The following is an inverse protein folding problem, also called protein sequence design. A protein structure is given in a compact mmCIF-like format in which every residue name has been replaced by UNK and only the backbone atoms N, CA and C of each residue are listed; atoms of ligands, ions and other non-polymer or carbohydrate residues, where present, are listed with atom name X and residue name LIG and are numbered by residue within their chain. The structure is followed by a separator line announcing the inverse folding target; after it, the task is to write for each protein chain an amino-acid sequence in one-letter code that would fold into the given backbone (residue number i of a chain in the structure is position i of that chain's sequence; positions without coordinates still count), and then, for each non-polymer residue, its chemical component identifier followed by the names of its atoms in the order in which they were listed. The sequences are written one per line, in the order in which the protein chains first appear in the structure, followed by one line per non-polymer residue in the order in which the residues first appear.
data_IF_427235002328
#
_entry.id   IF_427235002328
#
_cell.length_a   1.000
_cell.length_b   1.000
_cell.length_c   1.000
_cell.angle_alpha   90.00
_cell.angle_beta   90.00
_cell.angle_gamma   90.00
#
_symmetry.space_group_name_H-M   'P 1'
#
loop_
_entity.id
_entity.type
_entity.pdbx_description
1 polymer ?
#
# COMPACT_ATOMS: atom_id res chain seq x y z
N UNK A 1 -15.16 31.08 -3.75
CA UNK A 1 -15.69 29.99 -3.68
C UNK A 1 -15.12 29.01 -2.47
N UNK A 2 -15.65 28.41 -1.66
CA UNK A 2 -14.79 27.70 -0.13
C UNK A 2 -14.36 26.24 -0.52
N UNK A 3 -13.00 25.90 -0.30
CA UNK A 3 -12.66 24.46 -0.20
C UNK A 3 -12.92 23.83 0.70
N UNK A 4 -13.08 22.75 0.64
CA UNK A 4 -13.43 21.69 1.81
C UNK A 4 -11.84 21.41 2.49
N UNK A 5 -11.75 21.57 4.26
CA UNK A 5 -10.49 21.14 4.53
C UNK A 5 -10.68 20.07 5.64
N UNK A 6 -10.24 18.73 5.24
CA UNK A 6 -9.97 17.27 6.40
C UNK A 6 -8.92 17.55 7.24
N UNK A 7 -9.15 17.90 8.34
CA UNK A 7 -8.14 17.12 9.52
C UNK A 7 -8.15 15.74 9.63
N UNK A 8 -6.95 15.15 10.12
CA UNK A 8 -6.58 13.86 10.63
C UNK A 8 -7.55 12.77 11.18
N UNK A 9 -8.35 14.18 12.13
CA UNK A 9 -9.67 13.56 12.84
C UNK A 9 -10.74 13.43 12.13
N UNK A 10 -10.89 14.22 11.53
CA UNK A 10 -12.07 14.01 10.24
C UNK A 10 -11.66 12.68 9.50
N UNK A 11 -10.32 12.67 9.36
CA UNK A 11 -10.49 11.22 7.83
C UNK A 11 -10.63 10.01 9.23
N UNK A 12 -9.99 9.87 10.35
CA UNK A 12 -10.34 8.89 11.12
C UNK A 12 -11.93 8.59 10.92
N UNK A 13 -12.63 9.60 11.76
CA UNK A 13 -13.69 9.22 11.60
C UNK A 13 -14.65 9.08 10.83
N UNK A 14 -14.27 9.02 8.93
CA UNK A 14 -15.21 9.17 8.21
C UNK A 14 -14.75 7.78 6.69
N UNK A 15 -13.21 7.31 7.34
CA UNK A 15 -13.15 5.88 6.74
C UNK A 15 -12.56 4.90 7.31
N UNK A 16 -12.96 3.96 6.73
CA UNK A 16 -12.25 2.45 7.42
C UNK A 16 -11.44 1.67 6.77
N UNK A 17 -11.06 0.35 6.38
CA UNK A 17 -10.49 -0.14 5.95
C UNK A 17 -11.12 -0.87 4.78
N UNK A 18 -12.33 -1.51 4.59
CA UNK A 18 -13.20 -1.93 4.15
C UNK A 18 -13.22 -1.12 2.79
N UNK A 19 -13.71 -0.44 3.13
CA UNK A 19 -14.20 0.96 2.13
C UNK A 19 -13.15 1.63 1.19
N UNK A 20 -11.65 2.03 2.32
CA UNK A 20 -10.62 2.34 1.59
C UNK A 20 -9.94 1.04 0.20
N UNK A 21 -10.47 -0.20 0.84
CA UNK A 21 -10.05 -1.71 -0.37
C UNK A 21 -11.27 -1.50 -1.46
N UNK A 22 -12.16 -1.01 -1.42
CA UNK A 22 -13.13 -0.94 -2.54
C UNK A 22 -13.13 0.34 -3.36
N UNK A 23 -12.41 1.25 -2.71
CA UNK A 23 -11.98 2.43 -3.40
C UNK A 23 -10.98 2.34 -4.16
N UNK A 24 -9.50 1.23 -3.60
CA UNK A 24 -7.93 1.32 -4.15
C UNK A 24 -8.63 0.04 -5.40
N UNK A 25 -8.97 -0.40 -5.28
CA UNK A 25 -9.51 -1.59 -6.15
C UNK A 25 -10.58 -1.14 -7.26
N UNK A 26 -11.20 -0.02 -7.20
CA UNK A 26 -12.21 0.99 -8.28
C UNK A 26 -10.78 1.52 -9.08
N UNK A 27 -9.99 1.91 -8.16
CA UNK A 27 -8.85 3.17 -8.97
C UNK A 27 -7.81 1.86 -9.89
N UNK A 28 -7.62 0.77 -9.10
CA UNK A 28 -7.04 -0.43 -9.99
C UNK A 28 -7.91 -0.51 -11.79
N UNK A 29 -8.74 -0.96 -11.07
CA UNK A 29 -9.69 -0.92 -12.59
C UNK A 29 -9.67 0.03 -13.63
N UNK A 30 -9.60 0.95 -12.88
CA UNK A 30 -9.71 2.45 -13.66
C UNK A 30 -8.47 2.54 -14.48
N UNK A 31 -7.44 2.01 -13.59
CA UNK A 31 -5.71 2.38 -14.46
C UNK A 31 -6.05 1.17 -15.51
N UNK A 32 -6.67 0.39 -15.30
CA UNK A 32 -6.49 -0.67 -16.35
C UNK A 32 -7.63 -0.12 -17.84
N UNK A 33 -8.31 0.56 -17.84
CA UNK A 33 -9.47 0.59 -19.10
C UNK A 33 -9.47 2.28 -19.12
N UNK A 34 -7.61 3.04 -18.88
CA UNK A 34 -7.22 4.27 -19.06
C UNK A 34 -8.41 5.04 -18.74
N UNK A 35 -9.37 5.24 -18.10
CA UNK A 35 -10.21 6.40 -17.60
C UNK A 35 -9.44 6.73 -16.22
N UNK A 36 -8.20 6.25 -15.69
CA UNK A 36 -7.69 6.38 -14.62
C UNK A 36 -6.01 6.69 -15.02
N UNK A 37 -4.81 8.18 -15.10
CA UNK A 37 -3.59 8.38 -15.04
C UNK A 37 -2.64 8.52 -14.03
N UNK A 38 -1.86 7.67 -13.69
CA UNK A 38 -0.68 7.77 -12.61
C UNK A 38 0.48 8.73 -12.96
N UNK A 39 0.98 9.72 -12.46
CA UNK A 39 2.06 10.14 -12.68
C UNK A 39 3.28 9.68 -11.55
N UNK A 40 4.40 8.98 -11.93
CA UNK A 40 5.21 8.39 -10.94
C UNK A 40 5.78 9.51 -9.94
N UNK A 41 6.75 9.47 -9.05
CA UNK A 41 6.99 10.23 -8.02
C UNK A 41 7.90 10.97 -8.41
N UNK A 42 7.98 12.43 -8.40
CA UNK A 42 8.68 13.35 -8.07
C UNK A 42 9.33 13.52 -6.69
N UNK A 43 10.88 14.05 -7.07
CA UNK A 43 11.40 14.58 -5.32
C UNK A 43 12.61 15.27 -5.90
N UNK A 44 12.08 16.45 -4.85
CA UNK A 44 13.06 17.81 -4.49
C UNK A 44 13.98 17.43 -3.54
N UNK A 45 15.25 17.60 -3.73
CA UNK A 45 15.94 17.00 -2.35
C UNK A 45 16.66 18.69 -1.88
N UNK A 46 17.17 18.37 -0.34
CA UNK A 46 18.01 19.49 0.08
C UNK A 46 18.64 18.77 1.39
N UNK A 47 19.43 19.69 1.98
CA UNK A 47 20.10 18.83 3.09
C UNK A 47 19.25 18.66 4.24
N UNK A 48 18.74 17.34 4.48
CA UNK A 48 18.29 16.59 5.85
C UNK A 48 16.67 16.87 5.23
N UNK A 49 16.09 16.93 3.87
CA UNK A 49 14.88 17.19 3.52
C UNK A 49 14.38 16.92 2.17
N UNK A 50 13.51 15.90 1.80
CA UNK A 50 12.79 15.66 0.74
C UNK A 50 11.44 16.21 0.96
N UNK A 51 11.09 17.03 -0.75
CA UNK A 51 9.77 17.22 -0.79
C UNK A 51 9.47 15.84 -1.73
N UNK A 52 8.36 15.43 -1.52
CA UNK A 52 7.78 14.46 -2.59
C UNK A 52 6.48 14.92 -3.24
N UNK A 53 6.52 14.71 -4.45
CA UNK A 53 5.37 15.01 -4.95
C UNK A 53 4.92 14.04 -6.40
N UNK A 54 3.48 13.77 -6.48
CA UNK A 54 2.89 13.16 -6.73
C UNK A 54 1.39 13.42 -7.72
N UNK A 55 1.05 12.44 -8.42
CA UNK A 55 -0.46 13.32 -9.28
C UNK A 55 -0.86 12.26 -10.12
N UNK A 56 -2.32 12.39 -10.71
CA UNK A 56 -3.13 11.43 -11.01
C UNK A 56 -4.58 12.53 -11.50
N UNK A 57 -5.47 11.59 -12.46
CA UNK A 57 -6.47 11.75 -13.10
C UNK A 57 -7.30 10.78 -12.64
N UNK A 58 -8.49 10.96 -12.36
CA UNK A 58 -9.85 9.94 -12.08
C UNK A 58 -10.71 10.42 -12.84
N UNK A 59 -10.84 10.24 -13.94
CA UNK A 59 -12.14 10.72 -14.86
C UNK A 59 -13.00 9.81 -14.54
N UNK A 60 -13.04 8.73 -14.26
CA UNK A 60 -14.39 7.57 -13.58
C UNK A 60 -14.93 8.31 -12.43
N UNK A 61 -14.48 8.86 -11.35
CA UNK A 61 -14.56 10.04 -10.69
C UNK A 61 -14.82 11.77 -10.79
N UNK A 62 -14.49 12.13 -12.30
CA UNK A 62 -14.45 13.28 -12.29
C UNK A 62 -13.31 14.10 -11.84
N UNK A 63 -12.15 13.38 -11.36
CA UNK A 63 -11.51 14.46 -10.22
C UNK A 63 -9.47 13.90 -10.96
N UNK A 64 -9.21 15.42 -10.21
CA UNK A 64 -7.27 14.99 -10.23
C UNK A 64 -7.13 15.23 -9.04
N UNK A 65 -6.14 15.36 -8.49
CA UNK A 65 -5.20 15.25 -7.49
C UNK A 65 -3.83 14.93 -7.30
N UNK A 66 -3.42 15.60 -6.37
CA UNK A 66 -2.19 15.61 -6.33
C UNK A 66 -1.79 14.72 -4.48
N UNK A 67 -0.93 14.57 -4.22
CA UNK A 67 -0.20 14.12 -2.94
C UNK A 67 1.11 14.48 -2.61
N UNK A 68 1.50 15.20 -2.08
CA UNK A 68 2.60 16.12 -1.44
C UNK A 68 3.05 15.62 -0.12
N UNK A 69 4.36 15.19 0.00
CA UNK A 69 4.29 14.90 1.73
C UNK A 69 6.37 15.41 1.61
N UNK A 70 6.54 15.90 3.25
CA UNK A 70 7.85 16.19 3.08
C UNK A 70 8.68 14.99 4.24
N UNK A 71 9.48 15.06 3.73
CA UNK A 71 9.75 13.67 4.63
C UNK A 71 11.62 14.48 5.53
N UNK A 72 11.47 14.88 6.63
CA UNK A 72 13.18 14.65 7.46
C UNK A 72 13.08 14.57 8.62
N UNK A 73 14.58 14.01 9.38
CA UNK A 73 14.70 13.67 10.43
C UNK A 73 13.60 13.32 11.72
N UNK A 74 12.31 14.82 11.63
CA UNK A 74 11.39 14.45 12.62
C UNK A 74 10.21 13.60 12.21
N UNK A 75 10.40 13.08 10.85
CA UNK A 75 9.37 12.37 10.30
C UNK A 75 8.48 12.60 9.03
N UNK A 76 7.47 12.39 8.32
CA UNK A 76 6.80 12.59 7.75
C UNK A 76 5.60 13.49 7.44
N UNK A 77 5.34 14.31 6.69
CA UNK A 77 4.06 14.98 6.63
C UNK A 77 2.89 15.07 5.25
N UNK A 78 1.89 14.09 5.08
CA UNK A 78 1.09 14.30 3.77
C UNK A 78 -0.24 15.11 3.86
N UNK A 79 -0.19 15.85 2.36
CA UNK A 79 -1.54 16.32 2.03
C UNK A 79 -1.53 15.96 0.68
N UNK A 80 -3.05 16.19 0.92
CA UNK A 80 -3.48 15.60 -0.46
C UNK A 80 -5.00 16.81 -0.81
N UNK A 81 -4.82 17.03 -2.02
CA UNK A 81 -5.53 18.14 -2.69
C UNK A 81 -6.36 17.07 -3.80
N UNK A 82 -7.94 17.59 -4.06
CA UNK A 82 -8.99 16.88 -4.94
C UNK A 82 -9.35 18.36 -5.89
N UNK A 83 -9.48 18.04 -7.49
CA UNK A 83 -10.01 19.08 -8.20
C UNK A 83 -10.92 18.67 -8.76
N UNK A 84 -12.00 19.44 -9.16
CA UNK A 84 -13.25 18.82 -10.52
C UNK A 84 -12.30 18.74 -11.52
N UNK A 85 -12.77 18.07 -12.93
CA UNK A 85 -11.86 17.64 -13.83
C UNK A 85 -13.07 18.96 -15.04
N UNK A 86 -14.16 19.46 -14.58
CA UNK A 86 -14.54 19.91 -15.94
C UNK A 86 -14.75 21.69 -15.54
N UNK A 87 -14.13 22.11 -14.28
CA UNK A 87 -13.97 23.01 -13.82
C UNK A 87 -12.41 23.73 -13.48
N UNK A 88 -11.81 22.89 -12.78
CA UNK A 88 -10.45 22.81 -12.96
C UNK A 88 -9.83 23.03 -10.79
N UNK A 89 -11.63 23.24 -10.18
CA UNK A 89 -11.65 24.11 -8.95
C UNK A 89 -11.41 23.07 -7.83
N UNK A 90 -10.57 23.27 -7.44
CA UNK A 90 -10.28 22.53 -6.07
C UNK A 90 -11.53 22.43 -5.27
N UNK A 91 -11.65 20.95 -5.06
CA UNK A 91 -12.73 20.80 -4.05
C UNK A 91 -12.17 20.29 -2.41
N UNK A 92 -11.07 19.90 -2.24
CA UNK A 92 -10.86 19.39 -1.10
C UNK A 92 -8.91 19.24 -0.46
N UNK A 93 -8.64 20.10 0.42
CA UNK A 93 -7.38 19.86 0.73
C UNK A 93 -7.52 18.72 2.30
N UNK A 94 -6.69 18.08 2.25
CA UNK A 94 -6.87 16.88 2.91
C UNK A 94 -5.26 16.66 3.85
N UNK A 95 -5.45 16.55 5.38
CA UNK A 95 -4.22 16.16 6.03
C UNK A 95 -4.56 14.65 5.97
N UNK A 96 -3.27 14.17 5.30
CA UNK A 96 -3.41 12.68 4.78
C UNK A 96 -2.47 11.74 5.48
N UNK A 97 -2.11 12.06 6.89
CA UNK A 97 -1.47 10.53 7.10
C UNK A 97 -2.20 9.54 7.13
N UNK A 98 -3.49 9.60 7.77
CA UNK A 98 -3.86 8.53 7.81
C UNK A 98 -4.54 7.86 6.49
N UNK A 99 -5.04 8.99 5.72
CA UNK A 99 -5.56 8.29 4.24
C UNK A 99 -4.33 7.75 3.32
N UNK A 100 -3.14 8.03 3.81
CA UNK A 100 -1.89 7.39 3.42
C UNK A 100 -1.53 6.15 3.85
N UNK A 101 -1.95 5.92 4.99
CA UNK A 101 -1.91 4.36 5.76
C UNK A 101 -2.76 3.68 5.25
N UNK A 102 -3.74 3.87 5.41
CA UNK A 102 -5.22 3.34 4.89
C UNK A 102 -5.21 2.84 3.68
N UNK A 103 -4.81 3.74 2.65
CA UNK A 103 -4.36 3.28 0.87
C UNK A 103 -3.22 2.41 0.72
N UNK A 104 -2.33 2.48 1.75
CA UNK A 104 -1.46 1.37 1.13
C UNK A 104 -1.65 0.11 1.68
N UNK A 105 -2.10 0.12 3.04
CA UNK A 105 -3.16 -1.17 3.66
C UNK A 105 -3.86 -2.02 2.54
N UNK A 106 -4.91 -0.59 1.86
CA UNK A 106 -5.81 -1.53 0.68
C UNK A 106 -5.30 -1.86 -0.23
N UNK A 107 -3.87 -1.57 -0.78
CA UNK A 107 -3.42 -1.91 -1.71
C UNK A 107 -2.72 -3.20 -1.97
N UNK A 108 -2.54 -3.63 -0.52
CA UNK A 108 -1.95 -5.10 -0.27
C UNK A 108 -3.49 -5.87 0.01
N UNK A 109 -4.21 -5.18 0.35
CA UNK A 109 -5.47 -5.60 0.60
C UNK A 109 -6.54 -6.18 -0.71
N UNK A 110 -6.11 -5.19 -1.87
CA UNK A 110 -6.58 -5.57 -3.58
C UNK A 110 -5.70 -6.70 -3.49
N UNK A 111 -4.20 -6.58 -3.51
CA UNK A 111 -3.37 -7.77 -3.63
C UNK A 111 -3.40 -9.17 -3.52
N UNK A 112 -4.08 -8.92 -1.89
CA UNK A 112 -3.74 -10.20 -1.24
C UNK A 112 -5.22 -11.01 -1.60
N UNK A 113 -6.37 -10.31 -1.70
CA UNK A 113 -7.79 -10.55 -2.61
C UNK A 113 -7.27 -11.09 -3.73
N UNK A 114 -6.89 -11.31 -4.88
CA UNK A 114 -6.53 -12.26 -6.15
C UNK A 114 -5.40 -12.66 -6.12
N UNK A 115 -4.54 -12.62 -5.63
CA UNK A 115 -2.96 -13.59 -5.47
C UNK A 115 -2.86 -14.49 -4.47
N UNK A 116 -3.71 -14.41 -3.09
CA UNK A 116 -3.36 -14.67 -1.93
C UNK A 116 -4.24 -16.09 -1.92
N UNK A 117 -4.25 -17.24 -2.00
CA UNK A 117 -5.40 -18.52 -1.49
C UNK A 117 -6.56 -18.23 -0.71
N UNK A 118 -7.67 -18.47 -1.20
CA UNK A 118 -8.95 -17.94 -0.47
C UNK A 118 -8.73 -18.53 0.98
N UNK A 119 -8.49 -19.46 1.57
CA UNK A 119 -8.29 -20.28 2.42
C UNK A 119 -6.96 -19.59 3.43
N UNK A 120 -6.33 -18.90 2.90
CA UNK A 120 -4.93 -18.69 3.75
C UNK A 120 -5.34 -18.09 5.01
N UNK A 121 -5.05 -18.32 6.16
CA UNK A 121 -5.10 -18.18 7.66
C UNK A 121 -4.03 -18.14 8.39
N UNK A 122 -3.03 -17.87 7.79
CA UNK A 122 -1.69 -18.15 8.66
C UNK A 122 -0.84 -16.64 7.97
N UNK A 123 -1.01 -15.44 8.91
CA UNK A 123 0.30 -14.35 8.50
C UNK A 123 1.35 -14.27 8.81
N UNK A 124 2.34 -13.93 8.50
CA UNK A 124 3.81 -13.39 9.00
C UNK A 124 3.80 -12.12 8.36
N UNK A 125 4.14 -10.92 9.65
CA UNK A 125 4.21 -9.64 9.16
C UNK A 125 5.97 -9.24 9.90
N UNK A 126 6.79 -8.66 8.50
CA UNK A 126 7.51 -8.03 9.21
C UNK A 126 7.92 -6.55 9.25
N UNK A 127 7.88 -5.90 10.35
CA UNK A 127 7.71 -4.71 10.49
C UNK A 127 6.76 -4.57 11.98
N UNK A 128 6.84 -3.20 12.87
CA UNK A 128 5.46 -3.35 13.86
C UNK A 128 5.27 -1.46 14.26
N UNK A 129 5.72 -1.20 12.87
CA UNK A 129 5.58 0.55 12.58
C UNK A 129 4.31 0.81 11.89
N UNK A 130 3.66 1.98 11.76
CA UNK A 130 2.14 2.49 11.18
C UNK A 130 2.10 2.01 9.92
N UNK A 131 2.83 1.69 9.54
CA UNK A 131 2.34 0.84 8.42
C UNK A 131 2.29 -0.38 8.07
N UNK A 132 2.86 -1.20 9.55
CA UNK A 132 2.34 -2.58 9.79
C UNK A 132 0.92 -2.63 10.05
N UNK A 133 -0.08 -1.51 11.13
CA UNK A 133 -1.22 -1.89 11.35
C UNK A 133 -1.80 -1.69 10.24
N UNK A 134 -1.66 -1.53 9.08
CA UNK A 134 -2.85 -1.39 8.01
C UNK A 134 -2.57 -2.40 6.94
N UNK A 135 -1.59 -3.05 6.98
CA UNK A 135 -1.01 -4.53 6.16
C UNK A 135 -2.22 -5.77 6.91
N UNK A 136 -1.63 -5.80 8.04
CA UNK A 136 -2.72 -6.49 9.08
C UNK A 136 -4.00 -6.37 9.09
N UNK A 137 -4.41 -4.97 9.09
CA UNK A 137 -6.18 -4.68 8.76
C UNK A 137 -6.33 -5.15 7.51
N UNK A 138 -5.82 -4.88 6.63
CA UNK A 138 -5.74 -5.10 5.37
C UNK A 138 -6.16 -6.43 4.95
N UNK A 139 -5.21 -7.21 5.25
CA UNK A 139 -5.25 -8.63 5.21
C UNK A 139 -6.43 -9.54 5.47
N UNK A 140 -6.78 -9.02 7.14
CA UNK A 140 -7.77 -9.60 8.22
C UNK A 140 -9.15 -9.12 7.66
N UNK A 141 -9.29 -8.16 6.35
CA UNK A 141 -10.33 -7.86 5.83
C UNK A 141 -10.86 -8.44 4.71
N UNK A 142 -9.63 -9.36 4.10
CA UNK A 142 -9.78 -10.19 2.67
C UNK A 142 -9.43 -11.80 2.71
N UNK A 143 -8.97 -12.24 3.93
CA UNK A 143 -9.03 -13.33 4.50
C UNK A 143 -9.29 -13.78 5.82
N UNK A 144 -9.62 -15.23 5.91
CA UNK A 144 -9.71 -16.00 7.74
C UNK A 144 -8.73 -16.32 8.36
N UNK A 145 -8.25 -14.67 8.62
CA UNK A 145 -6.92 -14.71 9.60
C UNK A 145 -7.04 -15.60 10.82
N UNK A 146 -6.64 -16.65 11.57
CA UNK A 146 -6.22 -17.38 12.52
C UNK A 146 -5.13 -17.21 13.16
N UNK A 147 -3.95 -16.88 12.35
CA UNK A 147 -2.76 -16.82 13.70
C UNK A 147 -1.82 -15.66 12.96
N UNK A 148 -1.42 -14.75 13.40
CA UNK A 148 -0.19 -13.82 13.37
C UNK A 148 0.92 -13.81 13.91
N UNK A 149 1.81 -13.87 13.42
CA UNK A 149 3.56 -13.77 13.99
C UNK A 149 3.93 -12.53 13.18
N UNK A 150 3.92 -11.85 14.40
CA UNK A 150 4.91 -10.65 13.80
C UNK A 150 6.24 -10.44 14.54
N UNK A 151 7.20 -9.87 13.67
CA UNK A 151 8.38 -9.43 14.11
C UNK A 151 9.24 -7.95 13.73
N UNK A 152 9.83 -7.38 15.01
CA UNK A 152 10.78 -6.60 14.59
C UNK A 152 11.63 -6.74 15.30
N UNK A 153 12.70 -6.22 14.84
CA UNK A 153 13.79 -5.79 16.08
C UNK A 153 13.66 -5.28 17.56
N UNK A 154 12.82 -4.72 17.70
CA UNK A 154 12.60 -4.01 19.22
C UNK A 154 11.53 -5.39 20.11
N UNK A 155 11.48 -5.87 20.96
CA UNK A 155 11.13 -6.68 21.76
C UNK A 155 9.88 -5.87 21.81
N UNK A 156 10.45 -4.70 22.92
CA UNK A 156 9.10 -4.67 23.63
C UNK A 156 7.91 -3.77 22.36
N UNK A 157 8.45 -3.28 21.24
CA UNK A 157 7.69 -3.05 20.50
C UNK A 157 6.53 -3.88 19.82
N UNK A 158 7.70 -5.03 19.35
CA UNK A 158 6.63 -5.88 18.76
C UNK A 158 5.66 -6.68 19.84
N UNK A 159 6.30 -6.85 21.08
CA UNK A 159 5.14 -7.05 21.85
C UNK A 159 3.81 -6.14 22.14
N UNK A 160 3.88 -5.02 21.95
CA UNK A 160 2.91 -3.64 22.64
C UNK A 160 2.07 -4.45 21.25
N UNK A 161 2.57 -3.95 19.96
CA UNK A 161 1.98 -4.19 18.46
C UNK A 161 1.18 -5.62 18.67
N UNK A 162 2.06 -6.69 19.19
CA UNK A 162 1.16 -7.97 19.76
C UNK A 162 -0.32 -7.93 19.46
N UNK A 163 0.06 -7.03 21.04
CA UNK A 163 -1.48 -6.77 22.02
C UNK A 163 -2.43 -5.80 21.67
N UNK A 164 -1.90 -5.20 21.06
CA UNK A 164 -2.55 -3.72 20.40
C UNK A 164 -3.49 -4.57 19.27
N UNK A 165 -3.29 -4.86 18.33
CA UNK A 165 -3.57 -5.24 17.08
C UNK A 165 -4.19 -6.70 17.27
N UNK A 166 -4.32 -7.67 18.18
CA UNK A 166 -4.87 -8.82 18.65
C UNK A 166 -5.95 -7.85 18.94
N UNK A 167 -5.77 -7.24 20.45
CA UNK A 167 -7.23 -6.72 21.01
C UNK A 167 -8.13 -5.78 19.78
N UNK A 168 -7.26 -5.21 19.33
CA UNK A 168 -8.77 -4.14 18.04
C UNK A 168 -8.93 -5.07 17.01
N UNK A 169 -8.21 -6.49 16.61
CA UNK A 169 -8.64 -7.23 15.28
C UNK A 169 -9.19 -8.06 15.94
N UNK A 170 -9.31 -9.03 17.24
CA UNK A 170 -9.95 -10.10 17.76
C UNK A 170 -8.90 -11.45 16.85
N UNK A 171 -8.00 -10.89 16.71
CA UNK A 171 -7.17 -11.70 16.09
C UNK A 171 -6.52 -12.46 17.55
N UNK A 172 -5.57 -13.68 16.81
CA UNK A 172 -4.30 -14.41 17.65
C UNK A 172 -2.91 -13.44 17.24
N UNK A 173 -2.42 -12.67 17.61
CA UNK A 173 -1.19 -12.09 17.76
C UNK A 173 0.07 -12.22 18.04
N UNK A 174 0.54 -12.56 17.38
CA UNK A 174 2.39 -13.48 18.14
C UNK A 174 3.17 -12.70 18.37
N UNK A 175 3.91 -12.06 19.00
CA UNK A 175 5.15 -11.67 19.02
C UNK A 175 6.21 -12.55 18.69
N UNK A 176 7.28 -12.63 18.28
CA UNK A 176 8.25 -13.62 17.47
C UNK A 176 9.38 -13.30 17.19
N UNK A 177 10.34 -14.29 17.72
CA UNK A 177 11.67 -13.83 17.91
C UNK A 177 12.63 -13.79 16.78
N UNK A 178 12.09 -14.03 16.01
CA UNK A 178 13.01 -14.20 14.46
C UNK A 178 11.92 -13.92 13.39
N UNK A 179 12.33 -13.01 12.10
CA UNK A 179 11.97 -13.18 10.89
C UNK A 179 11.57 -14.33 10.41
N UNK A 180 12.63 -15.09 10.41
CA UNK A 180 12.71 -16.71 9.67
C UNK A 180 11.39 -16.96 10.66
N UNK A 181 11.07 -16.91 11.74
CA UNK A 181 9.94 -17.91 12.35
C UNK A 181 8.06 -16.95 12.16
N UNK A 182 8.55 -15.97 11.73
CA UNK A 182 7.40 -15.17 11.14
C UNK A 182 6.80 -15.77 9.86
N UNK A 183 7.88 -16.22 8.99
CA UNK A 183 7.98 -16.81 7.70
C UNK A 183 7.44 -17.81 7.26
N UNK A 184 7.94 -18.76 8.36
CA UNK A 184 8.01 -19.84 8.23
C UNK A 184 6.54 -20.57 8.43
N UNK A 185 6.16 -20.96 7.01
CA UNK A 185 4.90 -22.02 7.19
C UNK A 185 3.59 -20.67 7.10
N UNK A 186 3.72 -19.58 6.98
CA UNK A 186 3.10 -18.68 6.55
C UNK A 186 2.40 -18.52 5.01
N UNK A 187 0.77 -18.42 5.09
CA UNK A 187 0.37 -18.38 3.73
C UNK A 187 0.21 -17.25 3.46
N UNK A 188 0.84 -15.86 4.21
CA UNK A 188 0.50 -14.42 3.69
C UNK A 188 1.68 -13.90 4.52
N UNK A 189 2.98 -13.55 3.85
CA UNK A 189 3.79 -12.39 4.29
C UNK A 189 3.51 -11.03 3.88
N UNK A 190 3.75 -10.19 4.72
CA UNK A 190 3.83 -8.88 4.56
C UNK A 190 5.08 -8.13 5.11
N UNK A 191 6.01 -7.18 4.27
CA UNK A 191 7.06 -6.37 5.20
C UNK A 191 6.86 -4.88 4.96
N UNK A 192 6.82 -4.88 6.18
CA UNK A 192 6.35 -3.30 5.92
C UNK A 192 7.45 -2.24 6.73
N UNK A 193 8.85 -2.16 6.56
CA UNK A 193 10.06 -1.86 7.45
C UNK A 193 10.33 -0.57 6.55
N UNK A 194 11.73 -0.34 7.59
CA UNK A 194 12.65 0.61 7.11
C UNK A 194 14.24 -0.01 6.61
N UNK A 195 13.96 -1.10 6.21
CA UNK A 195 15.14 -2.12 6.02
C UNK A 195 16.45 -1.63 4.54
N UNK A 196 17.36 -1.51 4.65
CA UNK A 196 18.08 -1.74 3.35
C UNK A 196 18.61 -2.98 2.89
N UNK A 197 17.97 -4.21 3.52
CA UNK A 197 18.89 -5.29 3.47
C UNK A 197 17.45 -6.50 3.64
N UNK A 198 17.56 -7.23 2.57
CA UNK A 198 16.95 -8.02 2.68
C UNK A 198 16.48 -8.86 4.41
N UNK A 199 15.16 -8.99 4.83
CA UNK A 199 14.53 -9.59 6.45
C UNK A 199 14.62 -10.90 6.32
N UNK A 200 14.75 -11.82 5.84
CA UNK A 200 14.22 -12.87 5.71
C UNK A 200 15.45 -14.12 4.39
N UNK A 201 15.67 -15.30 4.38
CA UNK A 201 15.77 -16.02 3.21
C UNK A 201 14.64 -16.25 2.20
N UNK A 202 14.94 -16.12 0.92
CA UNK A 202 13.80 -16.37 0.24
C UNK A 202 12.74 -17.85 0.19
N UNK A 203 14.38 -18.42 0.02
CA UNK A 203 13.87 -20.13 0.70
C UNK A 203 12.71 -20.71 1.56
N UNK A 204 12.28 -19.92 2.91
CA UNK A 204 11.32 -20.32 3.96
C UNK A 204 10.15 -19.24 3.15
N UNK A 205 9.73 -18.61 2.20
CA UNK A 205 8.49 -18.92 1.46
C UNK A 205 8.50 -19.99 1.26
N UNK A 206 6.91 -20.49 1.79
CA UNK A 206 6.07 -21.82 1.40
C UNK A 206 6.07 -21.92 -0.50
N UNK A 207 5.90 -22.81 -0.98
CA UNK A 207 5.61 -22.84 -2.47
C UNK A 207 3.90 -22.19 -3.29
N UNK A 208 3.15 -21.82 -1.86
CA UNK A 208 1.98 -21.84 -2.17
C UNK A 208 1.56 -20.09 -1.50
N UNK A 209 2.26 -19.52 -1.03
CA UNK A 209 2.21 -18.27 -0.10
C UNK A 209 1.97 -17.31 -1.01
N UNK A 210 2.22 -16.14 -0.15
CA UNK A 210 1.70 -15.16 -1.14
C UNK A 210 2.28 -13.81 -0.20
N UNK A 211 3.28 -13.10 -1.28
CA UNK A 211 4.05 -11.67 -0.52
C UNK A 211 3.82 -10.08 -0.79
N UNK A 212 3.34 -9.59 0.50
CA UNK A 212 3.43 -8.33 -0.05
C UNK A 212 4.58 -7.39 0.00
N UNK A 213 5.20 -6.69 -0.81
CA UNK A 213 6.81 -5.87 -0.15
C UNK A 213 6.56 -4.48 -0.20
N UNK A 214 5.87 -3.87 0.97
CA UNK A 214 5.25 -2.60 0.87
C UNK A 214 6.40 -1.41 1.40
N UNK A 215 7.54 -1.57 2.28
CA UNK A 215 8.20 -0.72 3.14
C UNK A 215 9.14 0.09 2.71
N UNK A 216 9.66 -0.53 1.47
CA UNK A 216 10.86 0.05 0.34
C UNK A 216 9.82 0.91 -0.77
N UNK A 217 10.30 1.87 -1.11
CA UNK A 217 10.05 2.59 -2.26
C UNK A 217 11.35 3.55 -3.13
N UNK A 218 12.71 3.13 -3.13
CA UNK A 218 13.64 3.55 -3.21
C UNK A 218 14.80 2.38 -3.24
N UNK A 219 15.34 2.57 -4.79
CA UNK A 219 16.26 1.59 -5.73
C UNK A 219 17.51 1.14 -4.54
N UNK A 220 18.27 1.44 -3.38
CA UNK A 220 18.71 1.80 -2.61
C UNK A 220 18.55 0.62 -1.22
N UNK A 221 17.01 0.33 -1.35
CA UNK A 221 16.73 -0.61 0.01
C UNK A 221 15.92 -1.73 -0.97
N UNK A 222 15.60 -2.44 -0.10
CA UNK A 222 15.71 -3.93 -0.33
C UNK A 222 14.70 -4.37 1.37
N UNK A 223 14.00 -5.20 0.95
CA UNK A 223 13.13 -6.12 2.62
C UNK A 223 13.21 -7.71 2.43
N UNK A 224 13.04 -7.65 0.71
CA UNK A 224 13.46 -9.48 0.25
C UNK A 224 14.29 -9.64 -0.40
N UNK A 225 15.09 -10.80 -0.88
CA UNK A 225 16.52 -10.80 -1.58
C UNK A 225 15.73 -11.40 -3.05
N UNK A 226 16.59 -11.63 -3.60
CA UNK A 226 16.65 -12.25 -5.00
C UNK A 226 16.00 -13.35 -4.75
N UNK A 227 16.02 -14.67 -4.33
CA UNK A 227 15.28 -15.79 -4.30
C UNK A 227 13.71 -15.69 -3.92
N UNK A 228 13.37 -14.35 -3.09
CA UNK A 228 11.81 -14.00 -3.00
C UNK A 228 11.11 -13.81 -4.07
N UNK A 229 12.00 -13.12 -5.30
CA UNK A 229 11.24 -12.91 -6.50
C UNK A 229 11.62 -13.87 -7.47
N UNK A 230 12.39 -14.15 -7.88
CA UNK A 230 13.22 -15.43 -8.74
C UNK A 230 12.36 -16.70 -8.67
N UNK A 231 11.84 -17.40 -7.49
CA UNK A 231 10.98 -18.69 -6.86
C UNK A 231 9.56 -18.37 -6.98
N UNK A 232 9.51 -16.67 -7.23
CA UNK A 232 7.63 -16.39 -7.61
C UNK A 232 7.14 -17.04 -9.18
N UNK A 233 6.00 -17.24 -8.85
CA UNK A 233 5.04 -18.14 -10.13
C UNK A 233 4.97 -16.63 -10.91
N UNK A 234 4.52 -15.51 -10.44
CA UNK A 234 3.94 -14.60 -10.56
C UNK A 234 3.98 -13.36 -9.76
N UNK A 235 4.91 -12.52 -10.14
CA UNK A 235 5.11 -11.05 -9.53
C UNK A 235 4.45 -10.11 -9.89
N UNK A 236 3.51 -9.06 -9.34
CA UNK A 236 2.33 -8.40 -10.05
C UNK A 236 3.25 -7.16 -8.85
N UNK A 237 3.10 -5.84 -9.62
CA UNK A 237 3.43 -4.16 -9.19
C UNK A 237 1.98 -3.31 -9.78
N UNK A 238 2.33 -2.85 -8.35
CA UNK A 238 1.57 -1.75 -8.55
C UNK A 238 0.94 -0.65 -9.87
N UNK A 239 2.43 -0.47 -9.94
CA UNK A 239 2.69 0.37 -11.29
C UNK A 239 4.37 0.28 -11.86
N UNK A 240 4.27 -0.70 -12.98
CA UNK A 240 5.39 -1.38 -13.43
C UNK A 240 6.57 -0.04 -13.85
N UNK A 241 6.18 0.41 -14.53
CA UNK A 241 7.06 2.16 -14.83
C UNK A 241 7.08 2.34 -13.43
N UNK A 242 6.65 2.82 -12.46
CA UNK A 242 7.50 3.41 -11.27
C UNK A 242 7.81 2.34 -10.70
N UNK A 243 7.79 0.90 -10.24
CA UNK A 243 8.32 -0.11 -9.56
C UNK A 243 9.90 -0.20 -10.27
N UNK A 244 10.26 0.06 -11.91
CA UNK A 244 11.63 0.26 -12.55
C UNK A 244 12.58 1.36 -12.10
N UNK A 245 11.70 2.41 -10.91
CA UNK A 245 12.60 3.42 -10.95
C UNK A 245 12.56 3.54 -9.66
N UNK A 246 12.17 2.50 -8.68
CA UNK A 246 11.72 2.64 -7.27
C UNK A 246 11.50 0.98 -6.39
N UNK A 247 11.57 -0.08 -6.81
CA UNK A 247 11.51 -1.14 -6.53
C UNK A 247 13.24 -1.59 -6.27
N UNK A 248 14.13 -1.35 -5.14
CA UNK A 248 15.39 -2.34 -4.84
C UNK A 248 15.35 -3.88 -5.27
N UNK A 249 14.10 -4.64 -5.00
CA UNK A 249 14.20 -5.85 -5.01
C UNK A 249 13.93 -6.15 -6.27
N UNK A 250 12.83 -5.90 -7.25
CA UNK A 250 12.68 -6.12 -8.65
C UNK A 250 14.17 -5.95 -9.43
N UNK A 251 14.88 -4.53 -8.63
CA UNK A 251 15.73 -4.14 -9.55
C UNK A 251 17.21 -5.22 -9.44
N UNK A 252 17.51 -5.45 -8.21
CA UNK A 252 18.44 -6.37 -7.95
C UNK A 252 18.11 -8.28 -8.19
N UNK A 253 16.85 -8.89 -8.46
CA UNK A 253 16.66 -9.85 -9.24
C UNK A 253 16.51 -9.83 -10.59
N UNK A 254 16.37 -8.67 -11.34
CA UNK A 254 16.77 -8.20 -12.97
C UNK A 254 18.35 -8.02 -13.33
N UNK A 255 18.93 -7.54 -12.18
CA UNK A 255 20.42 -7.45 -12.53
C UNK A 255 21.04 -8.73 -12.33
N UNK A 256 20.82 -9.63 -11.20
CA UNK A 256 21.16 -10.72 -11.08
C UNK A 256 21.17 -11.68 -11.86
N UNK A 257 19.99 -11.39 -13.43
CA UNK A 257 19.34 -11.89 -14.58
C UNK A 257 18.75 -13.75 -13.93
N UNK A 258 18.21 -13.61 -12.91
CA UNK A 258 17.21 -14.31 -12.20
C UNK A 258 15.69 -13.90 -12.27
N UNK A 259 15.33 -12.87 -12.99
CA UNK A 259 14.22 -12.12 -12.88
C UNK A 259 13.97 -11.22 -14.02
N UNK A 260 13.02 -11.17 -14.85
CA UNK A 260 12.87 -10.74 -16.02
C UNK A 260 11.67 -9.17 -16.10
N UNK A 261 11.76 -8.23 -16.07
CA UNK A 261 10.83 -6.71 -15.95
C UNK A 261 9.31 -7.18 -16.87
N UNK A 262 10.04 -8.14 -18.35
CA UNK A 262 8.97 -8.48 -19.18
C UNK A 262 7.65 -9.75 -18.58
N UNK A 263 8.25 -10.30 -17.28
CA UNK A 263 7.16 -11.02 -16.47
C UNK A 263 6.73 -10.59 -15.40
N UNK A 264 6.63 -8.97 -15.53
CA UNK A 264 6.06 -7.86 -14.27
C UNK A 264 4.36 -7.66 -15.16
N UNK A 265 3.46 -7.82 -14.11
CA UNK A 265 2.32 -7.55 -14.33
C UNK A 265 1.18 -6.67 -13.71
N UNK A 266 0.78 -5.81 -14.35
CA UNK A 266 0.14 -4.91 -13.19
C UNK A 266 -0.92 -5.59 -12.13
N UNK A 267 -1.08 -5.07 -11.48
CA UNK A 267 -2.26 -5.22 -10.22
C UNK A 267 -3.35 -5.00 -11.24
N UNK A 268 -3.47 -3.89 -11.70
CA UNK A 268 -4.68 -3.24 -12.34
C UNK A 268 -4.99 -4.19 -13.49
N UNK A 269 -4.58 -4.54 -14.49
CA UNK A 269 -5.16 -5.94 -15.67
C UNK A 269 -5.26 -7.40 -14.65
N UNK A 270 -5.20 -7.40 -13.24
CA UNK A 270 -6.00 -8.50 -12.67
C UNK A 270 -6.84 -8.53 -12.27
N UNK A 271 -7.51 -6.95 -11.68
CA UNK A 271 -8.43 -6.38 -11.19
C UNK A 271 -8.93 -6.61 -12.40
N UNK A 272 -8.96 -5.96 -13.26
CA UNK A 272 -10.04 -5.86 -13.90
C UNK A 272 -10.17 -6.95 -14.78
N UNK A 273 -9.60 -8.14 -14.62
CA UNK A 273 -9.76 -9.30 -15.13
C UNK A 273 -8.80 -9.74 -16.48
N UNK A 274 -7.91 -8.87 -16.94
CA UNK A 274 -7.42 -8.90 -18.24
C UNK A 274 -6.44 -9.82 -18.27
N UNK A 275 -5.67 -10.34 -16.83
CA UNK A 275 -4.85 -11.27 -16.69
C UNK A 275 -5.70 -11.87 -15.09
N UNK A 276 -5.51 -13.45 -15.64
CA UNK A 276 -6.19 -14.37 -14.78
C UNK A 276 -5.41 -14.13 -13.14
N UNK A 277 -4.79 -13.32 -12.52
CA UNK A 277 -3.96 -13.31 -11.55
C UNK A 277 -3.31 -14.57 -11.02
N UNK A 278 -4.00 -15.31 -10.04
CA UNK A 278 -3.28 -17.02 -9.58
C UNK A 278 -4.25 -17.56 -9.78
N UNK A 279 -3.65 -18.72 -11.05
CA UNK A 279 -4.58 -19.66 -11.39
C UNK A 279 -4.19 -21.32 -10.48
N UNK A 280 -3.71 -21.52 -9.61
CA UNK A 280 -3.29 -22.38 -8.73
C UNK A 280 -2.54 -22.41 -7.41
N UNK A 281 -3.41 -23.28 -6.25
CA UNK A 281 -3.24 -22.95 -5.29
C UNK A 281 -1.96 -23.19 -4.78
N UNK A 282 -0.51 -24.25 -5.65
CA UNK A 282 0.16 -24.18 -5.22
C UNK A 282 1.49 -22.91 -6.32
N UNK A 283 1.30 -21.75 -6.53
CA UNK A 283 1.71 -21.11 -6.61
C UNK A 283 1.89 -20.19 -6.12
N UNK A 284 3.03 -19.49 -5.78
CA UNK A 284 3.57 -18.40 -5.02
C UNK A 284 3.98 -16.98 -6.12
N UNK A 285 3.39 -16.57 -5.25
CA UNK A 285 3.05 -15.09 -5.79
C UNK A 285 3.67 -13.79 -4.98
N UNK A 286 4.07 -12.93 -5.73
CA UNK A 286 4.82 -11.59 -5.19
C UNK A 286 4.00 -10.34 -5.39
N UNK A 287 3.42 -9.09 -4.37
CA UNK A 287 3.33 -8.30 -5.16
C UNK A 287 4.22 -7.00 -4.26
N UNK A 288 4.47 -6.24 -5.38
CA UNK A 288 5.30 -5.37 -4.86
C UNK A 288 4.54 -3.88 -5.35
N UNK A 289 4.45 -3.01 -4.36
CA UNK A 289 3.96 -2.00 -3.71
C UNK A 289 4.72 -0.88 -3.80
N UNK A 290 4.98 0.61 -4.66
CA UNK A 290 5.58 1.68 -4.38
C UNK A 290 5.14 2.89 -3.77
N UNK A 291 3.55 2.99 -3.99
CA UNK A 291 2.15 3.62 -3.74
C UNK A 291 1.97 4.75 -4.96
N UNK A 292 0.97 4.81 -5.56
CA UNK A 292 0.50 5.21 -6.41
C UNK A 292 -0.52 7.05 -6.25
N UNK A 293 -0.26 7.91 -6.75
CA UNK A 293 -1.05 8.40 -6.66
C UNK A 293 -2.53 8.82 -6.59
N UNK A 294 -3.20 7.87 -7.73
CA UNK A 294 -4.55 7.33 -8.07
C UNK A 294 -5.44 6.26 -6.97
N UNK A 295 -4.77 6.11 -6.14
CA UNK A 295 -5.15 5.38 -4.65
C UNK A 295 -5.53 6.62 -3.90
N UNK A 296 -4.46 7.79 -3.45
CA UNK A 296 -4.72 8.94 -2.67
C UNK A 296 -5.74 9.51 -2.62
N UNK A 297 -6.35 9.78 -4.85
CA UNK A 297 -7.60 10.66 -5.12
C UNK A 297 -8.55 9.68 -5.20
N UNK A 298 -8.58 8.38 -5.04
CA UNK A 298 -9.21 7.58 -5.08
C UNK A 298 -10.37 7.66 -3.57
N UNK A 299 -9.08 7.73 -2.88
CA UNK A 299 -9.67 7.85 -0.80
C UNK A 299 -9.91 9.32 -0.42
N UNK A 300 -9.37 10.47 -1.27
CA UNK A 300 -10.38 11.48 -1.71
C UNK A 300 -11.68 11.93 -1.80
N UNK A 301 -11.93 11.10 -2.90
CA UNK A 301 -13.24 10.87 -3.37
C UNK A 301 -14.19 10.50 -2.14
N UNK A 302 -13.45 9.19 -1.87
CA UNK A 302 -14.47 8.87 -0.97
C UNK A 302 -15.19 9.65 0.43
N UNK A 303 -13.68 10.16 0.99
CA UNK A 303 -14.03 11.38 1.73
C UNK A 303 -14.90 12.39 2.12
N UNK A 304 -14.65 13.13 0.26
CA UNK A 304 -15.33 14.38 0.23
C UNK A 304 -17.01 14.31 0.09
N UNK A 305 -16.96 13.14 -0.64
CA UNK A 305 -18.69 12.36 -0.44
C UNK A 305 -19.04 12.05 1.22
N UNK A 306 -18.25 11.36 1.72
CA UNK A 306 -18.56 11.30 3.04
C UNK A 306 -18.91 12.77 4.54
N UNK A 307 -18.20 13.31 3.67
CA UNK A 307 -17.75 14.82 4.80
C UNK A 307 -19.20 15.27 4.00
N UNK A 308 -19.48 15.73 3.26
CA UNK A 308 -20.69 16.01 2.74
C UNK A 308 -21.78 15.17 3.28
N UNK A 309 -22.02 13.97 3.07
CA UNK A 309 -22.87 13.31 3.64
C UNK A 309 -23.47 13.18 5.70
N UNK A 310 -22.16 13.62 6.11
CA UNK A 310 -21.95 13.72 7.97
C UNK A 310 -21.86 15.22 8.12
N UNK A 311 -21.91 16.20 7.04
CA UNK A 311 -21.56 17.52 7.74
C UNK A 311 -19.92 17.69 8.39
N UNK A 312 -19.14 17.08 7.99
CA UNK A 312 -17.61 17.25 9.04
C UNK A 312 -16.82 18.36 8.07
N UNK A 313 -15.82 18.46 8.57
CA UNK A 313 -14.72 19.74 7.88
C UNK A 313 -15.09 20.58 7.96
N UNK A 314 -14.19 22.16 7.69
CA UNK A 314 -13.92 23.15 7.83
C UNK A 314 -14.08 23.63 5.81
N UNK A 315 -15.03 24.67 5.69
CA UNK A 315 -14.38 24.98 4.16
C UNK A 315 -14.11 26.25 4.16
N UNK A 316 -12.53 26.57 4.24
CA UNK A 316 -12.03 27.42 4.05
C UNK A 316 -12.08 28.46 2.54
N UNK A 317 -11.39 29.65 2.36
CA UNK A 317 -11.65 30.52 1.61
C UNK A 317 -10.02 30.60 0.36
N UNK A 318 -9.86 29.70 -0.09
CA UNK A 318 -8.76 29.07 -0.81
C UNK A 318 -9.03 29.27 -2.51
N UNK A 319 -10.27 29.24 -2.79
CA UNK A 319 -10.51 29.59 -4.16
C UNK A 319 -10.98 31.37 -3.97
N UNK A 320 -10.62 32.21 -5.01
CA UNK A 320 -10.67 33.35 -5.47
C UNK A 320 -11.41 33.35 -6.67
N UNK A 321 -12.74 33.80 -7.02
CA UNK A 321 -13.15 34.08 -8.52
C UNK A 321 -12.60 34.60 -9.28
#
# INVERSE_FOLDING_TARGET
MSVLFLTESDVESLIDMPASIDAVERAFAAVADGSAVNVPRARAKAPGFLLHSMSATAEYLGLAGWKNYTTTSKGARFHVAAYELDSGRMLALIQANRLGQLRTGAASGVATRHLSRPDANVMGLLGTGWQAESQLEAVACVRPLETVRVFSRDPERRQGFAEAMGQRLQLDVQAVDSAETAVDGADIVSTATTSKAPLFDGQLLMPNSHLNIIGSNHLSKAESDVESIASADLVACDRIDQCRIEAGELAAASEAGEWNWEDAIELADIVAGTHPGRTANTQRTVFKSVGLAVEDVAMAAELIMRAGERGVGQHIPLDVD
#
